data_IF_965351354044
#
_entry.id   IF_965351354044
#
_cell.length_a   1.000
_cell.length_b   1.000
_cell.length_c   1.000
_cell.angle_alpha   90.00
_cell.angle_beta   90.00
_cell.angle_gamma   90.00
#
_symmetry.space_group_name_H-M   'P 1'
#
loop_
_entity.id
_entity.type
_entity.pdbx_description
1 polymer ?
#
# COMPACT_ATOMS: atom_id res chain seq x y z
N UNK A 1 -45.94 2.57 31.01
CA UNK A 1 -44.98 1.44 29.56
C UNK A 1 -44.60 3.02 28.86
N UNK A 2 -44.64 3.88 29.19
CA UNK A 2 -43.56 5.24 28.74
C UNK A 2 -41.87 4.82 29.78
N UNK A 3 -41.74 4.53 30.61
CA UNK A 3 -40.84 4.28 31.79
C UNK A 3 -39.59 3.03 31.40
N UNK A 4 -40.30 2.17 30.68
CA UNK A 4 -39.85 0.58 30.33
C UNK A 4 -39.38 0.86 28.89
N UNK A 5 -39.62 1.57 27.87
CA UNK A 5 -38.75 1.59 26.78
C UNK A 5 -37.78 2.74 26.73
N UNK A 6 -38.04 3.84 27.74
CA UNK A 6 -36.63 4.64 27.91
C UNK A 6 -35.18 3.65 28.56
N UNK A 7 -35.51 2.57 29.29
CA UNK A 7 -34.60 1.50 29.89
C UNK A 7 -34.07 0.75 28.65
N UNK A 8 -34.76 0.01 27.54
CA UNK A 8 -34.37 -0.69 26.51
C UNK A 8 -33.64 0.27 25.93
N UNK A 9 -33.99 1.66 25.41
CA UNK A 9 -32.66 2.39 24.51
C UNK A 9 -31.95 2.58 25.09
N UNK A 10 -31.50 2.91 26.47
CA UNK A 10 -30.23 2.94 27.73
C UNK A 10 -29.71 1.81 27.02
N UNK A 11 -30.12 0.56 27.72
CA UNK A 11 -29.49 -0.52 27.55
C UNK A 11 -29.31 -1.20 26.17
N UNK A 12 -29.98 -0.49 24.70
CA UNK A 12 -29.52 -0.92 23.37
C UNK A 12 -28.03 0.13 23.87
N UNK A 13 -27.81 1.53 23.98
CA UNK A 13 -26.78 2.48 23.76
C UNK A 13 -25.64 1.43 24.35
N UNK A 14 -26.12 0.88 25.79
CA UNK A 14 -24.80 0.21 25.67
C UNK A 14 -23.66 -0.55 25.83
N UNK A 15 -24.33 -1.40 24.59
CA UNK A 15 -24.09 -2.33 23.98
C UNK A 15 -23.11 -2.09 22.73
N UNK A 16 -23.41 -0.63 22.33
CA UNK A 16 -22.63 0.32 20.93
C UNK A 16 -21.32 0.48 21.60
N UNK A 17 -21.06 0.40 23.09
CA UNK A 17 -19.59 1.15 23.64
C UNK A 17 -18.27 -0.10 24.01
N UNK A 18 -18.27 -0.87 23.05
CA UNK A 18 -17.01 -2.20 23.49
C UNK A 18 -16.67 -2.27 21.90
N UNK A 19 -16.42 -1.93 21.10
CA UNK A 19 -15.30 -2.41 19.76
C UNK A 19 -14.07 -1.76 19.50
N UNK A 20 -13.31 -1.46 20.60
CA UNK A 20 -11.94 -1.10 20.12
C UNK A 20 -11.01 -2.42 19.38
N UNK A 21 -11.96 -1.95 17.77
CA UNK A 21 -11.17 -2.58 16.93
C UNK A 21 -9.98 -2.05 16.53
N UNK A 22 -8.53 -2.11 17.09
CA UNK A 22 -7.19 -1.81 16.96
C UNK A 22 -7.08 -1.78 15.48
N UNK A 23 -7.75 -0.72 15.00
CA UNK A 23 -7.56 -0.52 13.45
C UNK A 23 -6.24 0.11 12.91
N UNK A 24 -5.09 -0.64 13.20
CA UNK A 24 -3.86 -0.32 13.37
C UNK A 24 -3.23 -1.39 12.10
N UNK A 25 -2.58 -0.63 10.88
CA UNK A 25 -1.39 -1.07 10.41
C UNK A 25 -0.89 -2.01 11.01
N UNK A 26 -1.08 -3.44 11.02
CA UNK A 26 -0.84 -4.69 11.56
C UNK A 26 0.74 -5.33 11.60
N UNK A 27 1.88 -4.15 11.52
CA UNK A 27 3.33 -4.13 11.65
C UNK A 27 3.80 -3.02 11.71
N UNK A 28 4.91 -3.03 12.34
CA UNK A 28 5.59 -1.58 12.00
C UNK A 28 6.65 -1.67 10.99
N UNK A 29 7.63 -2.26 10.90
CA UNK A 29 8.22 -2.90 9.37
C UNK A 29 8.21 -3.92 8.91
N UNK A 30 8.64 -3.88 7.36
CA UNK A 30 8.25 -5.15 7.04
C UNK A 30 9.38 -5.05 5.69
N UNK A 31 10.15 -6.22 5.09
CA UNK A 31 10.81 -6.46 4.20
C UNK A 31 10.40 -6.90 2.93
N UNK A 32 10.41 -7.07 1.89
CA UNK A 32 9.84 -7.67 0.86
C UNK A 32 10.54 -7.98 -0.92
N UNK A 33 9.65 -8.14 -1.44
CA UNK A 33 10.01 -8.28 -3.32
C UNK A 33 8.54 -7.54 -4.00
N UNK A 34 8.96 -6.23 -4.33
CA UNK A 34 8.23 -5.86 -5.25
C UNK A 34 7.55 -6.09 -6.59
N UNK A 35 7.00 -6.57 -7.02
CA UNK A 35 6.71 -6.71 -9.21
C UNK A 35 5.85 -5.36 -9.35
N UNK A 36 6.34 -4.82 -10.06
CA UNK A 36 5.38 -3.93 -10.66
C UNK A 36 5.33 -4.46 -12.28
N UNK A 37 4.06 -4.38 -12.77
CA UNK A 37 3.69 -4.99 -14.20
C UNK A 37 2.15 -5.06 -14.82
N UNK A 38 2.16 -4.93 -15.81
CA UNK A 38 0.95 -4.30 -16.92
C UNK A 38 1.57 -3.79 -18.06
N UNK A 39 0.87 -3.00 -18.42
CA UNK A 39 1.64 -2.19 -19.65
C UNK A 39 3.24 -1.75 -19.68
N UNK A 40 3.97 -2.09 -20.84
CA UNK A 40 5.16 -2.05 -20.89
C UNK A 40 6.36 -2.81 -19.92
N UNK A 41 7.41 -2.20 -19.38
CA UNK A 41 8.10 -3.58 -18.84
C UNK A 41 7.96 -3.48 -17.15
N UNK A 42 8.34 -5.28 -17.30
CA UNK A 42 7.99 -6.00 -15.87
C UNK A 42 9.01 -5.69 -15.01
N UNK A 43 9.16 -5.21 -13.96
CA UNK A 43 10.12 -5.04 -13.01
C UNK A 43 9.76 -5.29 -12.10
N UNK A 44 11.13 -5.39 -10.96
CA UNK A 44 11.09 -6.09 -9.56
C UNK A 44 11.96 -6.35 -8.61
N UNK A 45 11.85 -6.04 -7.80
CA UNK A 45 13.74 -5.60 -6.39
C UNK A 45 12.88 -6.28 -4.89
N UNK A 46 13.73 -5.35 -4.35
CA UNK A 46 13.43 -5.30 -2.99
C UNK A 46 12.49 -4.14 -2.85
N UNK A 47 11.80 -4.23 -1.51
CA UNK A 47 10.66 -3.01 -0.79
C UNK A 47 11.42 -3.09 0.86
N UNK A 48 11.03 -2.24 1.32
CA UNK A 48 10.85 -1.96 2.93
C UNK A 48 9.35 -1.03 3.05
N UNK A 49 8.28 -1.95 4.15
CA UNK A 49 7.48 -0.60 4.06
C UNK A 49 7.76 -0.57 5.55
N UNK A 50 7.21 0.89 6.15
CA UNK A 50 7.42 1.29 7.71
C UNK A 50 5.97 2.03 7.88
N UNK A 51 5.46 1.21 9.18
CA UNK A 51 4.41 2.48 9.66
C UNK A 51 4.93 3.21 10.50
N UNK A 52 4.45 4.79 9.98
CA UNK A 52 4.38 5.80 11.05
C UNK A 52 3.61 5.77 11.93
N UNK A 53 2.76 5.35 11.77
CA UNK A 53 1.42 5.13 12.89
C UNK A 53 0.44 4.37 12.23
N UNK A 54 -1.07 4.35 13.06
CA UNK A 54 -2.14 3.65 12.95
C UNK A 54 -2.09 3.64 11.42
N UNK A 55 -2.27 4.34 10.57
CA UNK A 55 -2.70 4.65 9.19
C UNK A 55 -1.75 4.82 8.45
N UNK A 56 -0.44 5.42 8.85
CA UNK A 56 0.13 6.14 7.36
C UNK A 56 1.56 5.13 8.07
N UNK A 57 1.87 4.89 6.18
CA UNK A 57 3.10 4.28 6.28
C UNK A 57 4.10 4.73 4.72
N UNK A 58 5.44 4.64 4.86
CA UNK A 58 6.03 4.78 4.12
C UNK A 58 6.97 3.13 3.04
N UNK A 59 6.85 3.71 2.07
CA UNK A 59 7.12 2.23 1.25
C UNK A 59 8.46 2.63 0.39
N UNK A 60 9.70 2.26 0.84
CA UNK A 60 10.74 2.80 -0.53
C UNK A 60 10.91 1.47 -1.51
N UNK A 61 11.34 1.35 -2.67
CA UNK A 61 11.54 0.18 -3.20
C UNK A 61 12.62 0.53 -4.38
N UNK A 62 13.14 -0.83 -4.59
CA UNK A 62 14.55 -0.51 -6.07
C UNK A 62 13.94 -1.91 -6.97
N UNK A 63 13.79 -1.44 -8.43
CA UNK A 63 13.21 -2.43 -9.05
C UNK A 63 13.90 -2.32 -10.29
N UNK A 64 14.15 -3.52 -11.19
CA UNK A 64 15.04 -3.90 -11.79
C UNK A 64 14.12 -4.75 -12.72
N UNK A 65 14.72 -4.12 -14.29
CA UNK A 65 13.66 -4.90 -15.26
C UNK A 65 14.94 -4.84 -16.63
N UNK A 66 14.77 -5.01 -17.44
CA UNK A 66 15.62 -5.29 -18.89
C UNK A 66 16.32 -3.53 -19.23
N UNK A 67 17.43 -3.51 -18.79
CA UNK A 67 18.07 -2.03 -18.79
C UNK A 67 17.61 -0.93 -18.33
N UNK A 68 16.73 -1.08 -17.40
CA UNK A 68 15.92 -0.46 -16.40
C UNK A 68 16.36 -0.41 -14.70
N UNK A 69 16.45 0.40 -14.02
CA UNK A 69 16.69 0.62 -12.74
C UNK A 69 15.57 2.22 -12.12
N UNK A 70 14.61 0.96 -11.50
CA UNK A 70 14.08 2.09 -10.60
C UNK A 70 13.73 2.32 -9.48
N UNK A 71 14.53 3.67 -8.72
CA UNK A 71 14.18 3.91 -7.45
C UNK A 71 12.79 4.45 -6.96
N UNK A 72 12.17 4.54 -5.50
CA UNK A 72 11.15 4.51 -5.69
C UNK A 72 10.96 5.32 -4.07
N UNK A 73 9.83 5.83 -3.73
CA UNK A 73 9.33 5.79 -2.22
C UNK A 73 8.41 6.36 -2.25
N UNK A 74 7.00 6.04 -1.72
CA UNK A 74 5.47 6.20 -1.31
C UNK A 74 4.79 6.25 -0.17
N UNK A 75 3.97 6.97 0.01
CA UNK A 75 3.56 7.40 1.28
C UNK A 75 1.77 7.01 0.71
N UNK A 76 1.72 6.01 2.41
CA UNK A 76 0.15 5.55 1.88
C UNK A 76 -0.49 5.92 2.89
N UNK A 77 -2.14 5.84 3.48
CA UNK A 77 -3.04 5.57 4.11
C UNK A 77 -3.40 4.53 4.21
N UNK A 78 -3.52 3.51 5.58
CA UNK A 78 -4.03 1.93 5.39
C UNK A 78 -4.99 2.28 6.31
N UNK A 79 -5.92 1.26 5.91
CA UNK A 79 -7.34 1.04 7.07
C UNK A 79 -7.52 -0.81 6.79
N UNK A 80 -7.72 -1.19 7.89
CA UNK A 80 -8.35 -2.49 8.01
C UNK A 80 -9.87 -2.53 7.07
N UNK A 81 -10.13 -3.89 6.22
CA UNK A 81 -11.27 -3.96 5.70
C UNK A 81 -12.16 -4.63 6.82
N UNK A 82 -13.54 -4.56 7.26
CA UNK A 82 -14.24 -4.87 8.92
C UNK A 82 -14.91 -6.24 8.09
N UNK A 83 -14.41 -6.96 8.97
CA UNK A 83 -15.19 -8.29 8.67
C UNK A 83 -13.88 -9.35 8.03
N UNK A 84 -13.02 -8.54 7.53
CA UNK A 84 -11.81 -9.48 7.41
C UNK A 84 -10.60 -9.20 7.79
N UNK A 85 -10.18 -10.26 8.74
CA UNK A 85 -8.92 -10.29 9.28
C UNK A 85 -7.60 -10.17 8.55
N UNK A 86 -6.64 -9.46 9.32
CA UNK A 86 -5.73 -9.30 8.47
C UNK A 86 -5.74 -8.60 6.79
N UNK A 87 -6.82 -7.92 6.33
CA UNK A 87 -7.26 -7.36 4.98
C UNK A 87 -7.12 -6.11 5.19
N UNK A 88 -6.19 -5.35 4.33
CA UNK A 88 -6.24 -4.01 4.91
C UNK A 88 -6.50 -3.61 3.16
N UNK A 89 -6.93 -2.41 3.19
CA UNK A 89 -6.93 -1.09 2.16
C UNK A 89 -6.21 -0.13 2.00
N UNK A 90 -5.25 0.44 1.18
CA UNK A 90 -4.81 1.48 0.79
C UNK A 90 -4.95 2.50 0.24
N UNK A 91 -4.61 3.68 -0.06
CA UNK A 91 -4.53 4.68 -0.90
C UNK A 91 -3.07 5.68 -0.82
N UNK A 92 -2.60 5.48 -1.67
CA UNK A 92 -1.42 6.04 -1.61
C UNK A 92 -0.49 7.08 -2.69
N UNK A 93 0.41 7.75 -2.58
CA UNK A 93 0.98 8.25 -3.82
C UNK A 93 2.49 8.06 -3.18
N UNK A 94 3.51 8.37 -4.32
CA UNK A 94 4.68 8.70 -4.41
C UNK A 94 5.86 8.83 -5.51
N UNK A 95 6.95 9.60 -5.41
CA UNK A 95 7.77 9.32 -7.01
C UNK A 95 8.97 8.29 -6.65
N UNK A 96 9.16 8.38 -7.83
CA UNK A 96 10.24 6.84 -8.76
C UNK A 96 11.13 8.07 -9.86
N UNK A 97 12.19 7.36 -9.39
CA UNK A 97 13.30 7.84 -10.76
C UNK A 97 13.80 6.68 -11.30
N UNK A 98 13.59 6.60 -12.50
CA UNK A 98 14.03 5.40 -13.27
C UNK A 98 14.75 5.65 -13.87
N UNK A 99 16.12 5.23 -14.36
CA UNK A 99 17.79 4.96 -15.19
C UNK A 99 17.52 3.76 -15.82
N UNK A 100 18.22 4.69 -17.33
CA UNK A 100 18.32 3.87 -18.51
C UNK A 100 19.62 3.60 -19.13
N UNK A 101 19.55 1.96 -18.94
CA UNK A 101 21.33 2.06 -19.35
C UNK A 101 21.57 1.97 -21.04
N UNK A 102 21.28 3.48 -21.24
CA UNK A 102 21.63 3.83 -22.60
C UNK A 102 22.01 5.68 -22.56
N UNK A 103 22.74 5.91 -23.16
CA UNK A 103 23.64 6.90 -23.12
C UNK A 103 22.77 8.54 -23.52
N UNK A 104 21.75 8.05 -24.31
CA UNK A 104 20.79 9.06 -24.88
C UNK A 104 19.19 9.08 -23.91
N UNK A 105 19.46 8.40 -23.34
CA UNK A 105 17.41 8.48 -22.48
C UNK A 105 18.06 9.02 -21.11
N UNK A 106 17.64 10.20 -20.79
CA UNK A 106 18.04 11.04 -19.66
C UNK A 106 16.41 10.50 -18.25
N UNK A 107 17.15 10.35 -17.34
CA UNK A 107 16.18 10.05 -15.98
C UNK A 107 15.27 10.52 -16.09
N UNK A 108 13.95 9.27 -16.09
CA UNK A 108 12.75 9.94 -15.93
C UNK A 108 12.21 10.14 -14.46
N UNK A 109 11.28 10.88 -14.17
CA UNK A 109 10.53 11.21 -12.89
C UNK A 109 9.07 10.84 -13.09
N UNK A 110 8.83 10.02 -12.14
CA UNK A 110 7.27 9.99 -12.26
C UNK A 110 6.63 10.11 -10.77
N UNK A 111 5.72 10.54 -11.02
CA UNK A 111 4.46 10.11 -9.58
C UNK A 111 3.65 9.35 -9.81
N UNK A 112 3.47 8.27 -9.07
CA UNK A 112 2.53 7.53 -8.55
C UNK A 112 1.45 6.95 -7.71
N UNK A 113 0.56 7.55 -8.25
CA UNK A 113 -0.80 6.96 -6.85
C UNK A 113 -0.64 5.86 -7.06
N UNK A 114 -1.34 5.20 -6.04
CA UNK A 114 -2.08 3.89 -5.71
C UNK A 114 -3.10 3.33 -4.52
N UNK A 115 -3.76 2.59 -5.47
CA UNK A 115 -4.89 2.08 -4.25
C UNK A 115 -5.03 0.84 -4.73
N UNK A 116 -5.02 0.16 -3.36
CA UNK A 116 -4.40 -1.24 -2.79
C UNK A 116 -5.16 -2.30 -2.32
N UNK A 117 -4.89 -3.33 -1.84
CA UNK A 117 -5.08 -3.93 -0.56
C UNK A 117 -3.81 -4.99 -0.40
N UNK A 118 -3.78 -5.13 1.05
CA UNK A 118 -2.48 -5.81 1.93
C UNK A 118 -3.09 -6.87 2.26
N UNK A 119 -3.36 -8.26 2.56
CA UNK A 119 -3.40 -8.95 3.30
C UNK A 119 -2.42 -9.60 4.01
N UNK A 120 -2.30 -9.57 5.49
CA UNK A 120 -0.78 -10.36 6.47
C UNK A 120 -1.84 -11.28 6.73
N UNK A 121 -1.17 -12.69 6.75
CA UNK A 121 -1.62 -13.46 7.23
C UNK A 121 -1.77 -13.77 8.52
N UNK A 122 -2.74 -13.85 9.13
CA UNK A 122 -2.80 -13.89 10.27
C UNK A 122 -1.88 -15.80 11.30
N UNK A 123 -1.43 -15.14 12.46
CA UNK A 123 0.06 -15.55 12.80
C UNK A 123 0.93 -16.04 12.35
N UNK A 124 1.50 -15.36 10.87
CA UNK A 124 2.48 -15.99 10.20
C UNK A 124 3.03 -14.46 10.26
N UNK A 125 4.48 -14.10 9.74
CA UNK A 125 5.40 -13.02 9.61
C UNK A 125 5.12 -12.53 7.45
N UNK A 126 4.02 -12.75 7.23
CA UNK A 126 4.01 -12.93 5.88
C UNK A 126 2.61 -11.85 5.22
N UNK A 127 3.18 -10.87 4.61
CA UNK A 127 2.47 -10.09 3.94
C UNK A 127 1.92 -10.22 2.32
N UNK A 128 1.04 -9.80 1.81
CA UNK A 128 0.81 -9.89 0.74
C UNK A 128 0.10 -8.38 0.25
N UNK A 129 0.67 -7.77 -1.15
CA UNK A 129 0.03 -6.78 -1.61
C UNK A 129 -0.42 -6.55 -2.88
N UNK A 130 -1.18 -6.16 -3.60
CA UNK A 130 -1.28 -6.01 -5.10
C UNK A 130 -2.33 -4.35 -5.00
N UNK A 131 -1.19 -3.77 -6.00
CA UNK A 131 -2.26 -2.36 -6.17
C UNK A 131 -2.97 -2.04 -7.47
N UNK A 132 -3.61 -1.20 -8.00
CA UNK A 132 -3.23 -0.19 -9.04
C UNK A 132 -2.76 0.74 -8.95
N UNK A 133 -1.68 1.23 -9.46
CA UNK A 133 -0.64 1.90 -9.60
C UNK A 133 -0.17 2.34 -11.16
N UNK A 134 -1.27 3.26 -11.33
CA UNK A 134 -0.34 3.99 -12.45
C UNK A 134 0.88 5.20 -12.90
N UNK A 135 1.39 5.01 -13.97
CA UNK A 135 2.72 5.94 -14.41
C UNK A 135 2.14 6.85 -14.88
N UNK A 136 2.77 8.14 -13.99
CA UNK A 136 2.62 9.75 -14.32
C UNK A 136 4.21 10.13 -14.35
N UNK A 137 4.56 9.81 -16.02
CA UNK A 137 5.94 10.43 -15.56
C UNK A 137 6.10 11.90 -16.30
N UNK A 138 6.61 12.34 -15.24
CA UNK A 138 6.53 14.30 -15.40
C UNK A 138 7.56 15.01 -16.24
N UNK A 139 8.92 14.61 -16.41
CA UNK A 139 9.61 14.49 -17.12
C UNK A 139 9.90 14.62 -18.70
N UNK A 140 10.15 15.69 -19.14
CA UNK A 140 10.10 15.48 -20.81
C UNK A 140 8.35 15.64 -21.32
N UNK A 141 8.35 14.92 -22.22
CA UNK A 141 6.82 14.98 -21.90
C UNK A 141 5.72 14.28 -21.01
N UNK A 142 4.80 14.77 -20.73
CA UNK A 142 3.98 14.07 -19.42
C UNK A 142 3.20 13.07 -20.19
N UNK A 143 3.75 11.96 -19.50
CA UNK A 143 1.94 10.67 -19.65
C UNK A 143 1.48 9.94 -18.95
N UNK A 144 0.44 9.38 -18.63
CA UNK A 144 -0.24 8.53 -17.65
C UNK A 144 -0.21 7.50 -17.87
N UNK A 145 0.13 6.46 -17.76
CA UNK A 145 0.23 4.93 -18.39
C UNK A 145 -0.44 4.65 -17.38
N UNK A 146 -2.02 4.17 -17.40
CA UNK A 146 -3.10 3.31 -16.41
C UNK A 146 -2.94 2.50 -15.91
N UNK A 147 -2.45 1.14 -17.16
CA UNK A 147 -2.26 0.13 -17.08
C UNK A 147 -1.21 -0.51 -16.18
N UNK A 148 -0.96 0.12 -15.12
CA UNK A 148 0.22 -0.60 -14.24
C UNK A 148 -0.06 -0.88 -12.98
N UNK A 149 -0.04 -1.59 -12.93
CA UNK A 149 -0.28 -2.42 -11.13
C UNK A 149 1.12 -3.32 -10.41
N UNK A 150 1.30 -3.06 -9.03
CA UNK A 150 2.16 -3.94 -8.50
C UNK A 150 1.79 -4.77 -7.72
N UNK A 151 1.96 -6.24 -7.70
CA UNK A 151 2.49 -7.45 -6.89
C UNK A 151 3.12 -7.18 -5.72
N UNK A 152 3.32 -7.80 -4.55
CA UNK A 152 4.62 -8.28 -3.70
C UNK A 152 4.13 -8.81 -1.94
N UNK A 153 5.20 -9.41 -1.97
CA UNK A 153 5.53 -10.42 -0.66
C UNK A 153 6.13 -9.81 0.35
N UNK A 154 5.71 -9.47 1.43
CA UNK A 154 6.55 -9.38 2.41
C UNK A 154 6.55 -10.27 3.79
N UNK A 155 7.84 -9.94 4.33
CA UNK A 155 7.93 -10.37 5.68
C UNK A 155 7.90 -9.37 6.56
N UNK A 156 7.03 -9.62 7.95
CA UNK A 156 6.94 -8.50 8.81
C UNK A 156 8.34 -8.73 9.75
N UNK A 157 9.06 -7.57 10.28
CA UNK A 157 9.98 -7.73 11.65
C UNK A 157 9.50 -7.41 12.37
N UNK A 158 9.58 -8.24 13.50
CA UNK A 158 9.32 -7.96 15.09
C UNK A 158 9.79 -7.58 15.62
#
# INVERSE_FOLDING_TARGET
>A
MKKVFLSIITAAALTLGIQESKAQTPYKTALGLGIDLGDGATLFGPQIKHAFSAHNAGQAQVLFGDHITTIGADYSYNKPFQGANGLNWYVGVGPQLTFFDSKHVDTQFALRPAAGLEFVIPQSPIGIHFDWKPWWTLSGSSHFEAGRFSLGFKYILK
#
